data_IF_468039230444
#
_entry.id   IF_468039230444
#
_cell.length_a   1.000
_cell.length_b   1.000
_cell.length_c   1.000
_cell.angle_alpha   90.00
_cell.angle_beta   90.00
_cell.angle_gamma   90.00
#
_symmetry.space_group_name_H-M   'P 1'
#
loop_
_entity.id
_entity.type
_entity.pdbx_description
1 polymer ?
#
# COMPACT_ATOMS: atom_id res chain seq x y z
N UNK A 1 -11.60 2.15 0.80
CA UNK A 1 -10.79 3.00 0.75
C UNK A 1 -9.42 2.74 0.51
N UNK A 2 -8.49 2.34 -0.59
CA UNK A 2 -7.43 1.58 -0.80
C UNK A 2 -6.53 2.66 -0.45
N UNK A 3 -5.27 2.07 0.31
CA UNK A 3 -4.58 2.32 1.21
C UNK A 3 -3.24 2.17 0.47
N UNK A 4 -2.82 3.26 -0.59
CA UNK A 4 -1.99 3.41 -1.64
C UNK A 4 -0.57 3.60 -1.17
N UNK A 5 -0.02 2.62 -2.03
CA UNK A 5 1.94 2.71 -2.30
C UNK A 5 2.18 2.72 -3.57
N UNK A 6 2.03 3.67 -3.86
CA UNK A 6 2.76 3.94 -5.33
C UNK A 6 3.92 3.42 -6.02
N UNK A 7 4.18 1.88 -7.19
CA UNK A 7 5.39 1.61 -7.52
C UNK A 7 5.47 1.79 -8.85
N UNK A 8 5.65 3.03 -9.35
CA UNK A 8 5.96 3.51 -10.97
C UNK A 8 7.15 2.84 -12.07
N UNK A 9 6.68 1.86 -12.50
CA UNK A 9 7.69 1.56 -13.48
C UNK A 9 7.51 1.82 -15.17
N UNK A 10 8.74 2.25 -15.49
CA UNK A 10 8.82 2.80 -16.81
C UNK A 10 7.94 1.62 -18.52
N UNK A 11 8.49 1.04 -18.11
CA UNK A 11 8.05 -0.13 -19.17
C UNK A 11 6.29 0.01 -20.23
N UNK A 12 5.59 0.47 -19.88
CA UNK A 12 4.21 0.67 -20.22
C UNK A 12 3.77 1.42 -21.30
N UNK A 13 3.39 1.55 -22.39
CA UNK A 13 2.81 2.26 -23.24
C UNK A 13 1.24 3.36 -22.74
N UNK A 14 1.32 4.46 -22.83
CA UNK A 14 0.23 4.90 -22.27
C UNK A 14 -0.74 5.46 -23.23
N UNK A 15 -1.77 4.47 -23.25
CA UNK A 15 -3.00 4.50 -23.97
C UNK A 15 -4.10 4.84 -22.98
N UNK A 16 -4.82 5.75 -22.95
CA UNK A 16 -5.56 6.64 -22.58
C UNK A 16 -7.18 5.69 -23.23
N UNK A 17 -7.83 4.83 -22.45
CA UNK A 17 -9.21 4.23 -23.36
C UNK A 17 -10.29 4.64 -22.07
N UNK A 18 -11.26 5.83 -22.11
CA UNK A 18 -12.28 5.92 -21.76
C UNK A 18 -13.85 4.62 -21.91
N UNK A 19 -14.01 4.62 -20.67
CA UNK A 19 -15.30 3.19 -20.64
C UNK A 19 -15.49 2.25 -20.86
N UNK A 20 -15.23 1.32 -19.99
CA UNK A 20 -15.48 0.03 -19.54
C UNK A 20 -14.99 -1.07 -18.46
N UNK A 21 -15.88 -1.02 -17.10
CA UNK A 21 -15.48 -1.99 -16.23
C UNK A 21 -14.56 -2.83 -16.18
N UNK A 22 -13.61 -2.32 -14.85
CA UNK A 22 -11.96 -2.93 -14.78
C UNK A 22 -10.94 -2.26 -15.19
N UNK A 23 -10.65 -1.12 -14.48
CA UNK A 23 -9.13 -0.71 -14.39
C UNK A 23 -8.52 -1.95 -13.59
N UNK A 24 -7.40 -2.40 -14.49
CA UNK A 24 -6.51 -3.15 -13.39
C UNK A 24 -5.57 -2.76 -12.75
N UNK A 25 -6.00 -3.03 -11.41
CA UNK A 25 -5.49 -2.39 -10.09
C UNK A 25 -4.14 -3.34 -9.52
N UNK A 26 -3.62 -4.11 -10.62
CA UNK A 26 -3.09 -5.19 -9.67
C UNK A 26 -1.69 -4.82 -9.39
N UNK A 27 -0.64 -3.64 -9.32
CA UNK A 27 0.34 -3.94 -8.33
C UNK A 27 0.64 -2.46 -7.72
N UNK A 28 -0.69 -1.73 -7.03
CA UNK A 28 -0.66 -0.75 -6.61
C UNK A 28 -0.80 -0.75 -5.25
N UNK A 29 -0.68 -1.67 -4.39
CA UNK A 29 -0.85 -1.82 -2.83
C UNK A 29 0.20 -3.22 -2.16
N UNK A 30 1.39 -4.01 -3.00
CA UNK A 30 2.03 -4.66 -2.71
C UNK A 30 3.20 -4.43 -1.74
N UNK A 31 3.19 -3.46 -0.89
CA UNK A 31 4.44 -3.14 0.00
C UNK A 31 4.52 -3.15 1.71
N UNK A 32 2.96 -2.55 1.99
CA UNK A 32 3.46 -1.86 3.05
C UNK A 32 2.10 -2.64 3.94
N UNK A 33 2.44 -3.54 4.82
CA UNK A 33 1.45 -4.28 5.82
C UNK A 33 1.39 -3.50 6.75
N UNK A 34 1.14 -2.69 7.48
CA UNK A 34 0.93 -1.25 7.90
C UNK A 34 0.25 -0.62 8.67
N UNK A 35 -1.29 -1.27 8.62
CA UNK A 35 -2.35 -0.83 10.09
C UNK A 35 -3.15 -1.44 10.48
N UNK A 36 -2.21 -1.77 11.70
CA UNK A 36 -3.44 -2.58 12.31
C UNK A 36 -4.72 -2.04 13.15
N UNK A 37 -4.63 -0.27 13.31
CA UNK A 37 -5.12 -0.15 14.30
C UNK A 37 -6.89 0.06 14.12
N UNK A 38 -7.37 -0.22 12.83
CA UNK A 38 -8.65 -0.34 12.43
C UNK A 38 -9.16 -1.24 13.02
N UNK A 39 -8.33 -2.76 12.82
CA UNK A 39 -8.67 -4.06 13.08
C UNK A 39 -9.10 -4.20 14.57
N UNK A 40 -7.81 -4.03 15.26
CA UNK A 40 -7.91 -3.49 16.77
C UNK A 40 -8.85 -3.35 17.57
N UNK A 41 -8.88 -1.83 17.01
CA UNK A 41 -9.97 -1.01 18.20
C UNK A 41 -10.98 -0.06 17.69
N UNK A 42 -10.90 -0.37 16.20
CA UNK A 42 -12.47 0.15 15.39
C UNK A 42 -11.39 1.52 14.94
N UNK A 43 -11.86 2.13 13.99
CA UNK A 43 -11.34 3.54 13.22
C UNK A 43 -12.95 4.11 12.80
N UNK A 44 -13.25 5.18 13.30
CA UNK A 44 -13.77 5.77 12.80
C UNK A 44 -13.63 6.47 11.16
N UNK A 45 -12.11 6.62 10.93
CA UNK A 45 -11.49 7.72 9.36
C UNK A 45 -12.45 8.97 9.51
N UNK A 46 -11.85 9.48 10.62
CA UNK A 46 -12.98 10.51 11.10
C UNK A 46 -14.40 10.96 10.74
N UNK A 47 -14.90 10.09 10.56
CA UNK A 47 -16.55 9.88 10.76
C UNK A 47 -17.02 10.19 12.26
N UNK A 48 -17.41 11.57 12.29
CA UNK A 48 -17.73 12.36 14.00
C UNK A 48 -18.73 11.66 14.66
N UNK A 49 -19.84 10.65 13.60
CA UNK A 49 -20.90 10.60 14.41
C UNK A 49 -21.01 9.18 15.64
N UNK A 50 -20.44 8.46 15.62
CA UNK A 50 -20.24 7.09 16.24
C UNK A 50 -18.66 6.48 16.56
N UNK A 51 -19.20 5.80 17.81
CA UNK A 51 -17.69 5.35 18.68
C UNK A 51 -16.87 3.96 17.69
N UNK A 52 -15.70 4.09 17.73
CA UNK A 52 -14.95 3.45 17.14
C UNK A 52 -15.17 1.85 16.90
N UNK A 53 -15.75 1.34 18.30
CA UNK A 53 -16.04 -0.05 18.09
C UNK A 53 -16.94 -0.55 16.88
N UNK A 54 -17.88 0.54 16.82
CA UNK A 54 -19.20 0.32 15.83
C UNK A 54 -18.80 -0.37 14.76
N UNK A 55 -17.59 0.40 13.93
CA UNK A 55 -16.86 -0.20 13.29
C UNK A 55 -16.20 -1.32 12.81
N UNK A 56 -15.22 -1.84 14.43
CA UNK A 56 -14.79 -2.85 14.50
C UNK A 56 -15.32 -4.06 13.87
N UNK A 57 -16.60 -4.67 13.61
CA UNK A 57 -17.01 -5.74 13.26
C UNK A 57 -17.12 -5.56 11.87
N UNK A 58 -17.28 -4.38 11.09
CA UNK A 58 -17.57 -4.19 9.65
C UNK A 58 -15.97 -4.33 9.30
N UNK A 59 -14.60 -3.81 10.15
CA UNK A 59 -13.36 -3.83 9.76
C UNK A 59 -12.82 -5.43 9.65
N UNK A 60 -13.31 -6.26 10.85
CA UNK A 60 -12.84 -6.95 11.06
C UNK A 60 -13.16 -8.29 9.83
N UNK A 61 -14.25 -8.05 9.48
CA UNK A 61 -14.65 -8.35 8.30
C UNK A 61 -14.13 -8.15 6.76
N UNK A 62 -12.77 -7.49 6.59
CA UNK A 62 -12.53 -7.14 5.44
C UNK A 62 -10.72 -7.43 5.03
N UNK A 63 -10.91 -8.38 4.66
CA UNK A 63 -9.81 -9.17 4.22
C UNK A 63 -8.83 -8.22 3.92
N UNK A 64 -8.67 -6.97 3.10
CA UNK A 64 -7.66 -6.31 3.19
C UNK A 64 -7.17 -5.37 4.22
N UNK A 65 -7.77 -5.61 5.73
CA UNK A 65 -7.29 -5.48 6.54
C UNK A 65 -6.40 -6.27 7.46
N UNK A 66 -6.88 -7.43 7.16
CA UNK A 66 -6.10 -8.48 7.68
C UNK A 66 -4.85 -9.43 6.94
N UNK A 67 -4.62 -8.27 5.52
CA UNK A 67 -3.29 -8.42 4.89
C UNK A 67 -2.05 -7.02 5.39
N UNK A 68 -3.06 -6.28 5.73
CA UNK A 68 -2.12 -5.56 6.08
C UNK A 68 -1.43 -5.95 7.88
N UNK A 69 -1.79 -7.01 8.27
CA UNK A 69 -1.21 -6.66 9.70
C UNK A 69 0.24 -6.90 9.68
N UNK A 70 1.21 -6.28 10.53
CA UNK A 70 2.28 -6.88 10.58
C UNK A 70 3.09 -7.59 10.29
N UNK A 71 4.30 -7.48 8.98
CA UNK A 71 5.10 -8.95 8.89
C UNK A 71 6.15 -9.24 9.82
N UNK A 72 5.72 -10.56 10.28
CA UNK A 72 6.74 -11.33 11.70
C UNK A 72 8.45 -11.18 11.13
N UNK A 73 8.61 -10.64 9.70
CA UNK A 73 9.97 -11.22 9.18
C UNK A 73 10.44 -9.26 9.30
N UNK A 74 9.51 -8.10 9.74
CA UNK A 74 9.97 -6.69 9.85
C UNK A 74 9.82 -6.54 10.75
N UNK A 75 8.97 -7.43 12.05
CA UNK A 75 9.18 -6.73 13.63
C UNK A 75 10.08 -7.70 14.41
N UNK A 76 10.59 -7.59 15.52
CA UNK A 76 11.40 -8.52 16.47
C UNK A 76 10.33 -9.66 17.03
N UNK A 77 10.65 -10.82 16.98
CA UNK A 77 9.83 -11.84 17.53
C UNK A 77 9.81 -11.59 19.16
N UNK A 78 10.35 -10.20 19.86
CA UNK A 78 10.33 -9.76 21.33
C UNK A 78 9.53 -8.68 21.52
N UNK A 79 9.21 -7.78 20.17
CA UNK A 79 8.54 -6.59 20.14
C UNK A 79 7.05 -6.98 20.51
N UNK A 80 6.47 -6.47 21.45
CA UNK A 80 4.73 -6.56 22.06
C UNK A 80 4.26 -5.17 21.15
N UNK A 81 2.98 -5.80 20.29
CA UNK A 81 2.12 -4.56 19.29
C UNK A 81 0.86 -5.06 20.22
N UNK A 82 0.42 -5.49 21.04
CA UNK A 82 -0.18 -5.37 21.98
C UNK A 82 -0.05 -6.13 23.24
N UNK A 83 0.06 -4.76 24.53
CA UNK A 83 -0.08 -5.34 25.72
C UNK A 83 -1.04 -4.96 26.79
N UNK A 84 -1.70 -6.46 27.24
CA UNK A 84 -2.80 -6.22 27.73
C UNK A 84 -2.77 -6.42 29.80
N UNK A 85 -3.77 -6.38 30.44
CA UNK A 85 -3.33 -6.23 32.25
C UNK A 85 -2.65 -7.91 32.33
N UNK A 86 -3.63 -9.14 31.25
CA UNK A 86 -2.92 -10.00 31.85
C UNK A 86 -2.18 -11.27 30.55
N UNK A 87 -1.96 -10.42 29.54
CA UNK A 87 -1.48 -10.79 28.49
C UNK A 87 -0.50 -9.91 27.41
N UNK A 88 0.66 -10.39 27.35
CA UNK A 88 1.54 -9.47 26.19
C UNK A 88 1.16 -10.45 24.39
N UNK A 89 0.85 -9.21 23.30
CA UNK A 89 0.93 -9.58 22.23
C UNK A 89 2.25 -9.73 21.22
N UNK A 90 2.64 -10.44 20.62
CA UNK A 90 3.64 -9.83 19.42
C UNK A 90 2.86 -10.28 18.02
N UNK A 91 3.75 -9.63 17.16
CA UNK A 91 3.66 -10.21 15.90
C UNK A 91 3.27 -11.84 15.39
N UNK A 92 3.76 -12.17 16.19
CA UNK A 92 3.90 -13.87 15.91
C UNK A 92 2.66 -14.73 16.79
N UNK A 93 2.39 -14.05 17.43
CA UNK A 93 0.99 -14.23 18.64
C UNK A 93 -0.30 -14.48 17.57
N UNK A 94 -0.45 -13.79 16.62
CA UNK A 94 -1.68 -13.26 16.24
C UNK A 94 -2.60 -14.53 16.33
N UNK A 95 -2.58 -15.78 15.85
CA UNK A 95 -3.37 -16.89 15.97
C UNK A 95 -4.25 -16.97 17.70
N UNK A 96 -3.33 -16.76 18.35
CA UNK A 96 -3.55 -16.51 19.92
C UNK A 96 -4.34 -15.30 20.71
N UNK A 97 -3.79 -14.07 19.96
CA UNK A 97 -4.48 -12.40 20.02
C UNK A 97 -6.42 -12.85 19.47
N UNK A 98 -6.38 -13.57 18.08
CA UNK A 98 -7.26 -13.89 17.10
C UNK A 98 -8.55 -14.63 18.19
N UNK A 99 -8.42 -15.56 18.68
CA UNK A 99 -8.72 -16.40 19.50
C UNK A 99 -9.35 -15.94 20.59
N UNK A 100 -8.04 -15.31 21.19
CA UNK A 100 -8.50 -14.36 22.59
C UNK A 100 -9.15 -13.13 22.84
N UNK A 101 -9.33 -12.44 21.25
CA UNK A 101 -10.71 -11.45 21.30
C UNK A 101 -11.70 -11.50 21.02
N UNK A 102 -11.79 -12.95 20.51
CA UNK A 102 -13.07 -13.43 19.76
C UNK A 102 -13.89 -12.50 18.71
N UNK A 103 -14.74 -13.16 17.62
CA UNK A 103 -15.16 -12.76 16.64
C UNK A 103 -16.72 -13.04 16.75
N UNK A 104 -17.31 -12.51 18.12
CA UNK A 104 -18.76 -12.70 17.91
C UNK A 104 -19.35 -11.82 17.12
N UNK A 105 -19.54 -12.43 15.79
CA UNK A 105 -20.96 -12.37 14.53
C UNK A 105 -20.01 -11.20 13.70
N UNK A 106 -19.91 -11.55 12.75
CA UNK A 106 -19.88 -10.29 11.17
C UNK A 106 -21.20 -10.77 10.77
N UNK A 107 -22.38 -10.09 11.11
CA UNK A 107 -23.45 -9.78 10.73
C UNK A 107 -24.04 -11.19 10.12
N UNK A 108 -24.48 -11.82 11.17
CA UNK A 108 -26.15 -12.55 10.84
C UNK A 108 -26.36 -13.01 11.53
N UNK A 109 -27.72 -13.30 12.66
CA UNK A 109 -28.40 -14.58 13.01
C UNK A 109 -28.36 -15.50 12.66
N UNK A 110 -27.39 -16.32 12.71
CA UNK A 110 -28.06 -17.85 12.49
C UNK A 110 -27.76 -19.34 13.16
N UNK A 111 -28.01 -19.20 14.26
CA UNK A 111 -28.43 -20.38 15.10
C UNK A 111 -27.12 -20.68 15.58
N UNK A 112 -27.00 -20.70 16.95
CA UNK A 112 -26.25 -21.16 18.37
C UNK A 112 -25.24 -22.50 18.25
N UNK A 113 -25.11 -22.79 17.07
CA UNK A 113 -24.30 -24.03 16.87
C UNK A 113 -23.32 -23.53 15.21
N UNK A 114 -23.12 -22.26 15.32
CA UNK A 114 -21.95 -21.50 14.12
C UNK A 114 -21.06 -20.87 14.57
N UNK A 115 -21.27 -20.28 15.70
CA UNK A 115 -20.70 -19.38 16.79
C UNK A 115 -19.22 -20.38 17.37
N UNK A 116 -19.21 -21.44 17.19
CA UNK A 116 -18.04 -22.66 17.61
C UNK A 116 -17.24 -22.32 16.24
N UNK A 117 -17.29 -22.40 15.38
CA UNK A 117 -16.69 -21.94 13.89
C UNK A 117 -16.25 -20.97 13.20
N UNK A 118 -16.86 -19.97 13.70
CA UNK A 118 -16.54 -18.59 13.42
C UNK A 118 -15.58 -17.88 14.02
N UNK A 119 -15.10 -18.56 15.27
CA UNK A 119 -13.90 -17.40 16.33
C UNK A 119 -12.68 -17.80 15.51
N UNK A 120 -12.18 -18.31 14.34
CA UNK A 120 -11.35 -18.34 13.64
C UNK A 120 -11.07 -17.57 12.14
N UNK A 121 -11.85 -16.45 12.17
CA UNK A 121 -12.57 -16.29 10.80
C UNK A 121 -11.09 -15.61 10.43
N UNK A 122 -10.89 -14.71 11.39
CA UNK A 122 -9.89 -13.10 11.22
C UNK A 122 -8.66 -14.10 11.18
N UNK A 123 -8.63 -15.18 12.13
CA UNK A 123 -6.80 -15.28 11.47
C UNK A 123 -6.95 -16.07 10.43
N UNK A 124 -8.40 -16.60 9.90
CA UNK A 124 -7.73 -17.77 8.59
C UNK A 124 -8.02 -16.87 7.34
N UNK A 125 -8.12 -15.23 7.48
CA UNK A 125 -8.55 -14.27 6.61
C UNK A 125 -6.79 -13.80 6.62
N UNK A 126 -6.11 -13.32 7.77
CA UNK A 126 -5.01 -13.61 7.66
C UNK A 126 -4.23 -14.37 6.97
N UNK A 127 -3.99 -15.44 7.12
CA UNK A 127 -3.39 -16.93 6.75
C UNK A 127 -3.84 -16.87 5.44
N UNK A 128 -4.81 -16.67 4.65
CA UNK A 128 -5.31 -16.89 3.16
C UNK A 128 -4.51 -15.63 2.58
N UNK A 129 -4.37 -14.70 3.47
CA UNK A 129 -4.27 -13.26 2.49
C UNK A 129 -2.34 -13.11 2.61
N UNK A 130 -1.95 -14.08 3.58
CA UNK A 130 -0.11 -13.40 4.05
C UNK A 130 0.30 -13.98 3.37
N UNK A 131 0.24 -14.60 2.11
CA UNK A 131 0.80 -15.56 0.98
C UNK A 131 0.74 -14.84 -0.22
N UNK A 132 -0.44 -14.27 -0.50
CA UNK A 132 -0.69 -13.40 -1.69
C UNK A 132 0.21 -12.50 -2.00
N UNK A 133 1.56 -11.88 -1.47
CA UNK A 133 2.28 -10.83 -2.54
C UNK A 133 3.24 -11.09 -1.07
N UNK A 134 4.59 -11.32 -1.02
CA UNK A 134 5.53 -11.37 -0.62
C UNK A 134 6.65 -9.95 -0.57
N UNK A 135 6.23 -9.14 0.15
CA UNK A 135 7.49 -7.54 0.29
C UNK A 135 8.73 -8.12 0.14
N UNK A 136 9.16 -8.66 0.18
CA UNK A 136 10.85 -9.40 0.34
C UNK A 136 10.91 -9.24 -1.04
N UNK A 137 10.24 -9.35 -2.33
CA UNK A 137 10.70 -9.84 -4.05
C UNK A 137 9.83 -9.16 -4.47
N UNK A 138 10.57 -7.95 -5.15
CA UNK A 138 10.11 -6.97 -6.28
C UNK A 138 8.90 -7.89 -6.96
N UNK A 139 8.34 -6.97 -8.10
CA UNK A 139 7.42 -7.57 -9.27
C UNK A 139 8.37 -7.93 -10.31
N UNK A 140 8.11 -8.91 -10.90
CA UNK A 140 8.82 -9.50 -12.27
C UNK A 140 8.14 -8.34 -13.14
N UNK A 141 9.79 -8.76 -13.99
CA UNK A 141 9.72 -8.02 -15.65
C UNK A 141 9.52 -6.16 -15.56
N UNK A 142 10.09 -5.61 -14.44
CA UNK A 142 10.54 -4.38 -13.84
C UNK A 142 12.04 -4.61 -13.72
N UNK A 143 12.82 -3.36 -14.24
CA UNK A 143 14.00 -3.36 -14.72
C UNK A 143 14.33 -2.14 -13.46
N UNK A 144 13.85 -1.24 -13.30
CA UNK A 144 13.62 -0.17 -12.53
C UNK A 144 12.30 0.51 -11.72
N UNK A 145 12.77 0.41 -10.13
CA UNK A 145 11.56 1.11 -9.45
C UNK A 145 12.19 2.27 -8.65
N UNK A 146 10.95 2.60 -8.71
CA UNK A 146 10.78 4.03 -8.09
C UNK A 146 10.07 3.75 -6.61
N UNK A 147 11.19 3.66 -5.05
CA UNK A 147 10.76 3.80 -4.03
C UNK A 147 9.98 4.94 -3.42
N UNK A 148 9.17 5.89 -3.72
CA UNK A 148 8.62 6.94 -2.58
C UNK A 148 8.33 6.89 -1.89
N UNK A 149 8.75 7.35 -0.81
CA UNK A 149 7.48 7.36 0.44
C UNK A 149 8.04 8.55 1.80
N UNK A 150 7.09 8.95 2.72
CA UNK A 150 7.13 9.49 2.98
C UNK A 150 7.83 8.92 5.05
N UNK A 151 8.74 10.42 5.34
CA UNK A 151 9.37 9.72 6.59
C UNK A 151 9.34 11.14 7.59
N UNK A 152 9.81 10.68 9.15
CA UNK A 152 9.27 11.85 9.71
C UNK A 152 7.84 12.57 10.34
N UNK A 153 7.08 11.68 10.43
CA UNK A 153 5.62 11.59 10.72
C UNK A 153 5.45 10.43 12.24
N UNK A 154 5.00 11.16 13.32
CA UNK A 154 4.55 9.99 14.59
C UNK A 154 3.69 9.26 14.12
N UNK A 155 4.01 7.73 13.91
CA UNK A 155 3.21 6.36 13.52
C UNK A 155 3.04 5.71 15.00
N UNK A 156 1.30 5.29 14.64
CA UNK A 156 1.23 4.12 15.56
C UNK A 156 2.13 2.94 15.62
N UNK A 157 2.74 2.15 16.89
CA UNK A 157 3.80 1.08 16.85
C UNK A 157 2.93 0.05 17.77
N UNK A 158 2.45 0.24 19.04
CA UNK A 158 1.80 -0.34 19.69
C UNK A 158 0.39 -0.06 20.41
N UNK A 159 -0.43 -0.88 21.21
CA UNK A 159 -1.24 -0.81 22.13
C UNK A 159 -1.05 -0.90 23.32
N UNK A 160 -1.65 -0.06 24.23
CA UNK A 160 -1.36 -0.54 25.87
C UNK A 160 -3.26 -0.54 26.64
N UNK A 161 -3.59 -1.47 26.68
CA UNK A 161 -5.06 -2.17 27.37
C UNK A 161 -4.67 -1.85 28.52
N UNK A 162 -5.10 -0.78 29.61
CA UNK A 162 -5.32 -0.45 30.83
C UNK A 162 -6.39 -1.25 31.54
N UNK A 163 -7.13 -1.57 31.05
CA UNK A 163 -8.71 -2.02 31.34
C UNK A 163 -8.96 -3.08 30.71
N UNK A 164 -10.75 -3.08 30.52
CA UNK A 164 -11.55 -4.15 29.91
C UNK A 164 -11.15 -3.96 28.63
N UNK A 165 -10.44 -5.31 28.01
CA UNK A 165 -9.80 -6.25 27.07
C UNK A 165 -10.54 -6.90 26.28
N UNK A 166 -11.30 -6.62 24.72
CA UNK A 166 -10.41 -5.55 23.53
C UNK A 166 -11.36 -4.94 23.59
N UNK A 167 -12.56 -4.45 24.44
CA UNK A 167 -13.58 -3.69 24.26
C UNK A 167 -13.29 -2.34 25.10
N UNK A 168 -12.53 -1.75 25.87
CA UNK A 168 -11.73 -0.72 25.91
C UNK A 168 -11.04 -0.45 24.69
N UNK A 169 -10.71 1.49 24.72
CA UNK A 169 -9.87 2.08 23.72
C UNK A 169 -9.10 1.95 24.44
N UNK A 170 -7.59 1.59 23.73
CA UNK A 170 -6.06 1.33 24.47
C UNK A 170 -5.80 2.78 24.18
N UNK A 171 -4.40 3.35 25.21
CA UNK A 171 -3.54 3.64 24.84
C UNK A 171 -2.62 3.75 23.47
N UNK A 172 -2.20 4.24 22.86
CA UNK A 172 -1.85 3.95 21.54
C UNK A 172 -0.11 4.75 21.70
N UNK A 173 0.60 4.18 21.67
CA UNK A 173 2.03 4.21 21.46
C UNK A 173 2.44 4.56 20.18
N UNK A 174 3.37 5.78 20.00
CA UNK A 174 4.08 6.10 18.96
C UNK A 174 5.53 5.43 18.56
N UNK A 175 5.55 5.50 17.41
CA UNK A 175 6.98 5.58 16.98
C UNK A 175 7.55 6.80 16.23
N UNK A 176 8.67 7.29 16.45
CA UNK A 176 9.13 8.69 16.05
C UNK A 176 9.12 9.03 14.24
N UNK A 177 8.90 7.48 13.47
CA UNK A 177 8.90 7.38 12.24
C UNK A 177 8.52 6.58 11.56
N UNK A 178 7.90 7.53 10.23
CA UNK A 178 6.97 7.04 9.40
C UNK A 178 5.72 7.85 8.67
N UNK A 179 4.58 7.42 8.01
CA UNK A 179 4.10 8.19 7.78
C UNK A 179 2.45 8.79 8.27
N UNK A 180 2.68 8.61 9.40
CA UNK A 180 1.38 9.06 10.28
C UNK A 180 0.20 7.53 10.64
N UNK A 181 0.12 6.71 9.13
CA UNK A 181 0.13 5.93 9.22
C UNK A 181 0.44 4.26 9.09
N UNK A 182 1.63 4.33 8.71
CA UNK A 182 2.52 3.75 8.05
C UNK A 182 4.43 3.52 8.76
N UNK A 183 4.98 2.25 9.27
CA UNK A 183 5.75 2.44 9.89
C UNK A 183 7.38 2.44 9.12
N UNK A 184 7.79 3.60 9.16
CA UNK A 184 8.95 3.35 8.60
C UNK A 184 9.82 2.26 8.07
N UNK A 185 9.75 1.57 8.57
CA UNK A 185 10.47 0.10 8.67
C UNK A 185 10.08 -0.64 7.59
N UNK A 186 8.81 -0.54 7.38
CA UNK A 186 7.73 -0.88 6.52
C UNK A 186 7.64 -0.72 5.30
N UNK A 187 7.53 0.83 5.43
CA UNK A 187 7.91 1.65 4.16
C UNK A 187 9.32 1.40 3.50
N UNK A 188 10.30 1.20 3.94
CA UNK A 188 11.91 1.07 3.60
C UNK A 188 11.43 -0.35 3.19
N UNK A 189 10.85 -1.56 2.73
CA UNK A 189 11.72 -2.91 2.45
C UNK A 189 11.91 -2.98 0.94
N UNK A 190 11.10 -2.05 0.51
CA UNK A 190 11.54 -1.87 -1.09
C UNK A 190 13.26 -1.69 -1.44
N UNK A 191 13.70 -1.08 -0.33
CA UNK A 191 15.19 -1.21 -0.49
C UNK A 191 15.80 -2.16 -0.38
N UNK A 192 15.33 -2.90 0.11
CA UNK A 192 16.37 -4.32 -0.14
C UNK A 192 16.28 -4.98 -1.16
N UNK A 193 15.22 -4.23 -2.25
CA UNK A 193 15.47 -5.33 -3.67
C UNK A 193 16.58 -4.81 -4.43
N UNK A 194 17.31 -4.08 -4.10
CA UNK A 194 18.55 -3.58 -4.99
C UNK A 194 19.97 -4.70 -5.58
N UNK A 195 19.26 -6.02 -5.17
CA UNK A 195 19.96 -7.44 -5.39
C UNK A 195 19.47 -7.77 -6.87
N UNK A 196 18.49 -7.71 -7.02
CA UNK A 196 17.37 -8.03 -8.17
C UNK A 196 17.15 -7.03 -9.21
N UNK A 197 16.57 -5.45 -8.73
CA UNK A 197 16.02 -4.59 -9.69
C UNK A 197 17.40 -3.40 -9.05
N UNK A 198 17.07 -2.41 -10.18
CA UNK A 198 17.51 -1.08 -9.81
C UNK A 198 16.32 -0.53 -8.96
N UNK A 199 16.50 0.30 -7.79
CA UNK A 199 15.64 1.13 -6.64
C UNK A 199 16.24 2.35 -6.43
N UNK A 200 15.30 3.09 -7.08
CA UNK A 200 15.83 4.76 -6.44
C UNK A 200 14.82 5.29 -5.50
N UNK A 201 15.18 5.26 -4.30
CA UNK A 201 14.74 5.97 -3.09
C UNK A 201 14.57 7.39 -3.15
N UNK A 202 13.59 7.80 -3.14
CA UNK A 202 12.90 9.13 -2.05
C UNK A 202 12.35 9.16 -1.24
N UNK A 203 12.87 9.54 -0.24
CA UNK A 203 12.12 9.63 0.61
C UNK A 203 11.81 11.30 1.34
N UNK A 204 10.51 11.58 1.65
CA UNK A 204 9.96 12.88 1.51
C UNK A 204 9.46 13.09 3.18
N UNK A 205 10.34 14.03 4.07
CA UNK A 205 10.17 14.20 5.38
C UNK A 205 9.23 14.81 5.70
N UNK A 206 8.05 14.49 6.53
CA UNK A 206 6.96 15.50 7.51
C UNK A 206 5.94 15.72 6.85
N UNK A 207 5.42 14.55 6.08
CA UNK A 207 4.19 14.56 5.08
C UNK A 207 3.26 13.04 5.42
N UNK A 208 2.12 13.57 5.68
CA UNK A 208 1.07 12.44 6.26
C UNK A 208 0.33 11.47 4.78
N UNK A 209 0.77 10.25 5.36
CA UNK A 209 0.25 9.18 4.64
C UNK A 209 -1.16 9.84 3.18
N UNK A 210 -1.99 10.16 3.79
CA UNK A 210 -2.63 10.60 2.42
C UNK A 210 -2.42 11.84 1.71
N UNK A 211 -1.56 12.84 2.56
CA UNK A 211 -0.77 14.21 1.53
C UNK A 211 0.19 13.79 1.05
N UNK A 212 0.57 12.75 0.93
CA UNK A 212 1.99 12.72 -0.05
C UNK A 212 1.75 12.91 -1.16
N UNK A 213 0.75 12.47 -1.75
CA UNK A 213 -0.23 12.46 -2.86
C UNK A 213 -0.38 13.94 -3.88
N UNK A 214 -0.53 14.77 -2.50
CA UNK A 214 -0.77 16.28 -3.40
C UNK A 214 0.92 16.89 -2.56
N UNK A 215 1.59 16.50 -2.11
CA UNK A 215 3.10 16.76 -2.08
C UNK A 215 3.81 17.67 -3.54
N UNK A 216 4.07 18.91 -3.58
CA UNK A 216 5.28 19.15 -4.59
C UNK A 216 6.31 18.58 -5.09
N UNK A 217 6.80 17.74 -3.98
CA UNK A 217 8.07 16.94 -4.22
C UNK A 217 7.58 15.30 -4.95
N UNK A 218 6.42 15.16 -4.38
CA UNK A 218 6.75 13.54 -5.03
C UNK A 218 5.70 14.28 -6.12
N UNK A 219 4.70 15.04 -6.42
CA UNK A 219 3.95 15.55 -8.03
C UNK A 219 5.63 15.75 -8.55
N UNK A 220 6.52 16.63 -8.12
CA UNK A 220 7.91 16.74 -8.92
C UNK A 220 8.31 15.21 -9.79
N UNK A 221 8.72 14.18 -8.69
CA UNK A 221 8.81 13.02 -8.85
C UNK A 221 8.53 12.58 -9.72
N UNK A 222 6.98 12.18 -9.73
CA UNK A 222 6.34 11.28 -10.57
C UNK A 222 6.05 12.11 -12.33
N UNK A 223 6.12 13.52 -12.52
CA UNK A 223 6.71 13.66 -13.46
C UNK A 223 7.47 13.70 -14.30
N UNK A 224 9.01 13.78 -13.36
CA UNK A 224 10.33 13.31 -13.74
C UNK A 224 10.35 11.73 -14.44
N UNK A 225 9.69 11.05 -13.16
CA UNK A 225 10.04 9.33 -14.07
C UNK A 225 8.61 9.26 -14.74
N UNK A 226 7.74 9.78 -14.85
CA UNK A 226 6.61 9.75 -16.28
C UNK A 226 7.27 10.44 -17.07
N UNK A 227 7.99 10.81 -17.60
CA UNK A 227 8.66 12.13 -18.66
C UNK A 227 7.33 12.94 -18.85
N UNK A 228 6.38 13.17 -18.10
CA UNK A 228 5.50 14.21 -18.56
C UNK A 228 5.74 15.67 -18.78
N UNK A 229 6.54 16.31 -17.94
CA UNK A 229 7.69 17.37 -19.01
C UNK A 229 8.69 17.64 -20.58
N UNK A 230 8.38 16.35 -21.05
CA UNK A 230 8.99 16.43 -22.47
C UNK A 230 7.71 16.14 -23.14
N UNK A 231 7.81 17.31 -24.45
CA UNK A 231 6.93 17.75 -25.36
C UNK A 231 7.59 16.35 -26.26
N UNK A 232 6.58 14.49 -26.32
CA UNK A 232 6.84 13.84 -27.50
C UNK A 232 7.62 14.24 -28.58
N UNK A 233 8.35 13.80 -28.64
CA UNK A 233 9.20 13.66 -29.91
C UNK A 233 8.25 13.84 -31.38
N UNK A 234 7.52 15.27 -31.89
CA UNK A 234 6.82 14.67 -33.10
C UNK A 234 7.36 13.34 -33.93
N UNK A 235 6.60 12.30 -34.01
CA UNK A 235 6.75 11.65 -34.88
C UNK A 235 7.37 11.91 -36.11
N UNK A 236 8.36 11.10 -36.67
CA UNK A 236 8.75 12.14 -38.00
C UNK A 236 7.91 11.39 -39.35
N UNK A 237 6.41 10.98 -39.32
CA UNK A 237 5.76 10.33 -39.77
C UNK A 237 4.74 11.67 -40.17
N UNK A 238 4.70 12.79 -39.06
CA UNK A 238 3.72 13.83 -38.47
C UNK A 238 4.13 14.88 -39.26
N UNK A 239 6.07 15.30 -39.16
CA UNK A 239 6.42 16.02 -39.86
C UNK A 239 6.69 16.19 -41.56
N UNK A 240 6.79 14.14 -41.72
CA UNK A 240 6.58 14.27 -43.29
C UNK A 240 5.29 14.45 -43.72
N UNK A 241 3.89 13.98 -42.99
CA UNK A 241 2.57 14.88 -43.79
C UNK A 241 2.71 16.19 -43.40
N UNK A 242 3.04 17.46 -42.70
CA UNK A 242 3.21 18.73 -42.22
C UNK A 242 3.79 19.35 -43.60
N UNK A 243 5.18 18.65 -43.84
CA UNK A 243 6.03 19.33 -45.11
C UNK A 243 5.15 19.05 -46.38
N UNK A 244 4.56 17.83 -46.26
CA UNK A 244 3.85 17.29 -47.37
C UNK A 244 2.31 18.46 -47.95
N UNK A 245 1.57 18.47 -46.82
CA UNK A 245 0.32 19.35 -46.60
C UNK A 245 0.90 21.24 -46.89
N UNK A 246 2.23 21.17 -47.17
CA UNK A 246 2.75 22.73 -47.30
C UNK A 246 3.63 23.12 -48.55
N UNK A 247 3.25 21.66 -49.14
CA UNK A 247 4.12 21.61 -50.81
C UNK A 247 5.11 21.42 -50.65
N UNK A 248 5.67 20.85 -49.84
CA UNK A 248 7.37 20.63 -49.76
C UNK A 248 7.58 19.60 -50.39
N UNK A 249 7.62 19.01 -51.54
CA UNK A 249 7.91 17.81 -51.76
C UNK A 249 10.12 17.32 -51.58
N UNK A 250 10.24 16.92 -51.02
CA UNK A 250 11.64 16.29 -51.08
C UNK A 250 12.14 15.73 -52.43
N UNK A 251 12.31 16.18 -53.44
CA UNK A 251 13.14 15.54 -55.06
C UNK A 251 14.31 14.22 -54.04
N UNK A 252 13.87 12.88 -54.45
CA UNK A 252 15.16 12.40 -54.16
C UNK A 252 16.01 12.34 -54.97
N UNK A 253 17.23 12.27 -53.95
CA UNK A 253 18.68 12.70 -54.06
C UNK A 253 19.05 11.72 -55.27
N UNK A 254 19.54 12.53 -56.66
CA UNK A 254 19.87 11.61 -57.28
C UNK A 254 21.19 10.66 -56.74
N UNK A 255 20.81 9.20 -57.05
CA UNK A 255 21.48 8.14 -56.89
C UNK A 255 23.01 8.48 -58.13
N UNK A 256 23.80 9.05 -57.13
CA UNK A 256 25.48 8.76 -57.85
C UNK A 256 25.31 7.17 -58.23
N UNK A 257 25.44 7.01 -59.15
CA UNK A 257 26.12 5.61 -59.46
C UNK A 257 27.39 5.62 -59.97
N UNK A 258 28.28 5.23 -58.69
CA UNK A 258 30.12 5.32 -59.24
C UNK A 258 30.25 4.21 -60.37
N UNK A 259 31.07 4.89 -61.12
CA UNK A 259 31.95 4.01 -62.14
C UNK A 259 32.52 3.53 -61.30
#
# INVERSE_FOLDING_TARGET
MDLYLLILSQNSDFSVCQHQSGFELHYLNQISRCNFTPYFVGDNFGIYLDSPLWYRELQRSMPSLAFLLPDPRIWSSSEVVIATPTKNYTVYDYKEFFDDIGFPEGLLMINMYISFFLHNVCYQMYEDTKAIVDPFKPPSGVDEIYCIYSSAVQTPASMLYTSAFPDAQPTINYESDGDGTVNARSLAVCQSWTDVVKVKTQIIPGVNHLSIVLDPRFIKAVKEIANAGQVLPMKGSLWRSLLHSLGWKFWPSLSLSTP
#
